data_IF_357086509572
#
_entry.id   IF_357086509572
#
_cell.length_a   1.000
_cell.length_b   1.000
_cell.length_c   1.000
_cell.angle_alpha   90.00
_cell.angle_beta   90.00
_cell.angle_gamma   90.00
#
_symmetry.space_group_name_H-M   'P 1'
#
loop_
_entity.id
_entity.type
_entity.pdbx_description
1 polymer ?
#
# COMPACT_ATOMS: atom_id res chain seq x y z
N UNK A 1 3.37 -4.01 -10.11
CA UNK A 1 3.81 -4.61 -11.31
C UNK A 1 2.24 -4.59 -12.24
N UNK A 2 1.47 -4.33 -12.19
CA UNK A 2 -0.07 -4.94 -13.03
C UNK A 2 -0.40 -3.35 -13.44
N UNK A 3 0.44 -1.96 -12.87
CA UNK A 3 -0.18 -0.60 -13.01
C UNK A 3 1.20 0.00 -13.25
N UNK A 4 2.29 -0.66 -12.78
CA UNK A 4 3.80 0.42 -13.20
C UNK A 4 4.99 -0.27 -14.12
N UNK A 5 5.21 -1.33 -14.04
CA UNK A 5 6.05 -1.85 -15.47
C UNK A 5 5.39 -3.21 -16.55
N UNK A 6 3.84 -3.06 -15.97
CA UNK A 6 2.91 -4.10 -16.70
C UNK A 6 2.89 -5.69 -16.50
N UNK A 7 3.37 -6.21 -15.84
CA UNK A 7 4.21 -7.75 -16.22
C UNK A 7 2.62 -8.33 -15.87
N UNK A 8 2.06 -8.35 -14.92
CA UNK A 8 0.89 -8.73 -14.58
C UNK A 8 -0.54 -8.13 -15.14
N UNK A 9 -1.45 -8.82 -15.36
CA UNK A 9 -3.05 -8.30 -15.96
C UNK A 9 -3.32 -6.56 -15.06
N UNK A 10 -3.79 -6.11 -15.26
CA UNK A 10 -3.99 -5.51 -16.59
C UNK A 10 -3.04 -4.90 -17.84
N UNK A 11 -2.11 -5.50 -17.41
CA UNK A 11 -0.77 -5.32 -18.30
C UNK A 11 -0.93 -3.35 -18.84
N UNK A 12 -1.06 -2.61 -17.58
CA UNK A 12 -1.30 -0.67 -17.36
C UNK A 12 0.61 -0.63 -16.78
N UNK A 13 0.71 0.52 -18.10
CA UNK A 13 2.15 1.24 -17.69
C UNK A 13 2.18 2.14 -18.65
N UNK A 14 3.20 3.05 -18.54
CA UNK A 14 3.95 3.99 -19.07
C UNK A 14 4.62 3.70 -20.48
N UNK A 15 4.28 4.21 -21.32
CA UNK A 15 5.06 3.78 -22.78
C UNK A 15 7.20 3.28 -22.33
N UNK A 16 7.41 4.24 -21.44
CA UNK A 16 9.01 4.09 -21.19
C UNK A 16 8.96 3.20 -20.20
N UNK A 17 8.30 2.55 -19.67
CA UNK A 17 8.68 1.08 -18.18
C UNK A 17 8.31 0.06 -18.99
N UNK A 18 7.08 0.14 -20.21
CA UNK A 18 6.98 -1.45 -21.05
C UNK A 18 6.10 -1.39 -22.19
N UNK A 19 5.91 -2.12 -22.87
CA UNK A 19 5.23 -2.75 -24.17
C UNK A 19 3.39 -2.35 -23.82
N UNK A 20 3.23 -1.31 -23.11
CA UNK A 20 1.50 -1.22 -22.12
C UNK A 20 0.57 -0.48 -23.68
N UNK A 21 0.41 -1.06 -23.80
CA UNK A 21 -1.26 0.18 -24.66
C UNK A 21 -1.74 0.87 -24.18
N UNK A 22 -1.84 1.05 -22.55
CA UNK A 22 -2.02 2.35 -22.18
C UNK A 22 -1.39 2.27 -20.60
N UNK A 23 -2.05 2.96 -19.78
CA UNK A 23 -1.56 3.04 -18.51
C UNK A 23 -0.69 4.56 -17.87
N UNK A 24 -0.32 4.52 -16.63
CA UNK A 24 0.58 6.25 -16.17
C UNK A 24 1.27 5.38 -15.04
N UNK A 25 2.57 4.88 -15.36
CA UNK A 25 3.30 4.35 -13.83
C UNK A 25 3.38 5.09 -12.73
N UNK A 26 3.16 7.00 -13.54
CA UNK A 26 3.75 7.41 -12.35
C UNK A 26 2.52 7.53 -11.20
N UNK A 27 0.76 7.56 -11.89
CA UNK A 27 0.01 8.07 -10.96
C UNK A 27 -1.26 6.75 -10.74
N UNK A 28 -0.82 5.71 -11.52
CA UNK A 28 -2.06 4.16 -11.34
C UNK A 28 -1.62 3.56 -10.20
N UNK A 29 -0.43 3.53 -9.91
CA UNK A 29 -0.05 2.39 -8.96
C UNK A 29 -0.38 3.04 -7.73
N UNK A 30 -0.46 4.46 -7.09
CA UNK A 30 -0.80 4.81 -6.21
C UNK A 30 -2.23 4.89 -5.68
N UNK A 31 -3.04 4.98 -6.96
CA UNK A 31 -4.95 4.60 -7.19
C UNK A 31 -5.10 3.42 -6.65
N UNK A 32 -4.83 2.81 -7.55
CA UNK A 32 -4.58 1.34 -6.97
C UNK A 32 -4.40 0.75 -5.52
N UNK A 33 -3.51 0.97 -5.14
CA UNK A 33 -3.04 1.02 -3.85
C UNK A 33 -3.95 1.25 -2.64
N UNK A 34 -4.37 2.75 -3.07
CA UNK A 34 -5.71 3.15 -2.22
C UNK A 34 -6.90 2.64 -2.39
N UNK A 35 -7.32 2.25 -3.24
CA UNK A 35 -8.10 1.54 -3.35
C UNK A 35 -8.31 0.02 -2.82
N UNK A 36 -7.19 -0.55 -3.34
CA UNK A 36 -6.93 -1.46 -2.02
C UNK A 36 -7.55 -1.55 -0.73
N UNK A 37 -6.43 -0.68 -0.28
CA UNK A 37 -6.70 -0.64 1.28
C UNK A 37 -7.94 -0.31 1.90
N UNK A 38 -8.37 0.55 1.18
CA UNK A 38 -10.20 0.79 1.44
C UNK A 38 -10.66 -0.29 0.90
N UNK A 39 -10.98 -1.11 0.41
CA UNK A 39 -11.86 -2.06 0.29
C UNK A 39 -10.86 -3.15 1.23
N UNK A 40 -9.81 -3.45 1.39
CA UNK A 40 -9.77 -4.21 2.66
C UNK A 40 -10.44 -3.90 4.04
N UNK A 41 -10.49 -2.43 4.28
CA UNK A 41 -10.72 -1.87 5.26
C UNK A 41 -12.51 -2.03 5.59
N UNK A 42 -12.96 -1.83 4.35
CA UNK A 42 -14.60 -2.43 4.26
C UNK A 42 -14.69 -3.29 4.18
N UNK A 43 -13.94 -4.54 3.73
CA UNK A 43 -14.38 -6.12 3.80
C UNK A 43 -13.86 -6.48 5.49
N UNK A 44 -12.89 -5.88 6.15
CA UNK A 44 -12.57 -6.04 7.85
C UNK A 44 -13.84 -5.39 8.71
N UNK A 45 -14.67 -4.25 8.39
CA UNK A 45 -15.39 -3.48 9.35
C UNK A 45 -16.95 -4.47 9.27
N UNK A 46 -17.10 -4.98 7.47
CA UNK A 46 -18.00 -6.02 7.31
C UNK A 46 -17.84 -7.12 8.10
N UNK A 47 -16.84 -8.10 7.98
CA UNK A 47 -16.63 -8.97 8.45
C UNK A 47 -16.88 -8.88 10.55
N UNK A 48 -16.71 -7.69 10.97
CA UNK A 48 -16.99 -7.57 12.50
C UNK A 48 -18.07 -6.91 12.45
N UNK A 49 -18.48 -6.46 12.02
CA UNK A 49 -19.73 -5.98 12.61
C UNK A 49 -21.20 -6.93 12.33
N UNK A 50 -20.49 -8.26 11.20
CA UNK A 50 -21.70 -9.33 10.78
C UNK A 50 -21.61 -10.64 11.01
N UNK A 51 -20.19 -11.06 11.22
CA UNK A 51 -19.80 -12.35 10.97
C UNK A 51 -18.72 -12.64 12.50
N UNK A 52 -18.17 -12.12 12.94
CA UNK A 52 -17.24 -12.04 13.75
C UNK A 52 -17.57 -12.75 15.32
N UNK A 53 -18.79 -11.97 15.45
CA UNK A 53 -19.48 -12.52 16.65
C UNK A 53 -19.67 -14.11 16.70
N UNK A 54 -20.46 -13.90 15.58
CA UNK A 54 -20.72 -15.62 15.70
C UNK A 54 -19.82 -16.57 15.33
N UNK A 55 -18.78 -15.93 14.28
CA UNK A 55 -18.19 -17.40 13.50
C UNK A 55 -16.55 -17.52 14.56
N UNK A 56 -16.50 -16.14 15.26
CA UNK A 56 -15.08 -16.32 16.44
C UNK A 56 -13.63 -16.15 15.81
N UNK A 57 -14.30 -15.68 14.64
CA UNK A 57 -12.96 -15.90 13.81
C UNK A 57 -11.98 -14.53 13.36
N UNK A 58 -10.79 -14.61 12.93
CA UNK A 58 -9.98 -13.22 12.89
C UNK A 58 -9.62 -12.41 11.36
N UNK A 59 -9.42 -11.99 11.07
CA UNK A 59 -9.11 -11.14 9.17
C UNK A 59 -8.03 -10.68 9.45
N UNK A 60 -7.18 -10.41 8.60
CA UNK A 60 -6.16 -9.77 8.41
C UNK A 60 -5.24 -9.60 7.00
N UNK A 61 -4.54 -9.24 7.01
CA UNK A 61 -3.96 -9.14 5.31
C UNK A 61 -2.38 -9.75 5.46
N UNK A 62 -2.57 -9.85 4.42
CA UNK A 62 -1.13 -10.65 3.89
C UNK A 62 -0.15 -9.96 2.58
N UNK A 63 0.55 -9.42 3.28
CA UNK A 63 1.59 -8.46 2.02
C UNK A 63 3.01 -9.08 1.89
N UNK A 64 3.28 -9.13 0.61
CA UNK A 64 4.39 -9.28 0.03
C UNK A 64 5.37 -8.11 0.21
N UNK A 65 6.50 -8.90 1.02
CA UNK A 65 8.12 -8.08 1.77
C UNK A 65 8.93 -8.46 1.41
N UNK A 66 9.65 -7.67 1.26
CA UNK A 66 11.55 -8.34 0.77
C UNK A 66 12.17 -6.71 1.77
N UNK A 67 13.34 -7.55 2.69
CA UNK A 67 14.08 -7.37 3.29
C UNK A 67 15.25 -6.38 2.89
N UNK A 68 15.24 -5.32 2.57
CA UNK A 68 16.15 -4.16 1.92
C UNK A 68 17.54 -3.82 3.10
N UNK A 69 18.58 -4.14 2.64
CA UNK A 69 19.71 -3.56 3.55
C UNK A 69 20.36 -2.44 3.09
N UNK A 70 20.82 -1.61 3.50
CA UNK A 70 21.87 -1.06 3.09
C UNK A 70 23.11 -1.54 2.34
N UNK A 71 23.73 -0.64 1.20
CA UNK A 71 24.92 -1.23 0.29
C UNK A 71 26.00 -1.27 1.25
N UNK A 72 26.19 -0.08 1.71
CA UNK A 72 27.30 0.56 3.17
C UNK A 72 26.79 0.89 3.94
N UNK A 73 27.50 1.29 5.22
CA UNK A 73 27.27 1.79 6.66
C UNK A 73 27.01 3.56 6.46
N UNK A 74 26.83 4.01 5.01
CA UNK A 74 26.76 5.70 5.03
C UNK A 74 25.06 6.15 4.86
N UNK A 75 25.42 6.92 5.69
CA UNK A 75 23.89 7.81 5.72
C UNK A 75 22.61 7.31 4.24
N UNK A 76 23.13 7.79 3.27
CA UNK A 76 22.42 7.92 1.76
C UNK A 76 22.05 6.26 2.08
N UNK A 77 22.45 5.08 1.93
CA UNK A 77 22.34 4.13 2.02
C UNK A 77 21.58 3.66 3.06
N UNK A 78 21.67 3.54 4.32
CA UNK A 78 20.20 3.65 5.16
C UNK A 78 19.17 4.32 5.20
N UNK A 79 19.05 5.42 4.74
CA UNK A 79 18.24 6.12 3.90
C UNK A 79 17.50 5.67 2.63
N UNK A 80 18.10 5.19 1.79
CA UNK A 80 17.69 3.97 0.46
C UNK A 80 16.73 2.78 0.95
N UNK A 81 17.65 2.70 1.72
CA UNK A 81 17.27 1.32 2.19
C UNK A 81 15.64 1.39 2.94
N UNK A 82 15.37 2.51 3.85
CA UNK A 82 14.31 2.61 4.85
C UNK A 82 13.80 3.43 3.13
N UNK A 83 14.12 3.96 2.53
CA UNK A 83 12.85 4.19 1.65
C UNK A 83 12.38 3.50 1.03
N UNK A 84 13.05 2.31 0.18
CA UNK A 84 12.96 0.93 -0.17
C UNK A 84 11.76 0.27 0.77
N UNK A 85 12.00 0.17 2.33
CA UNK A 85 10.85 -0.80 3.17
C UNK A 85 9.74 -0.03 2.67
N UNK A 86 9.51 1.84 3.06
CA UNK A 86 8.47 2.63 3.30
C UNK A 86 7.62 2.33 1.72
N UNK A 87 7.90 1.88 0.84
CA UNK A 87 7.79 1.99 -0.64
C UNK A 87 7.50 0.79 -1.44
N UNK A 88 7.72 -0.61 -0.24
CA UNK A 88 7.32 -2.02 -0.27
C UNK A 88 5.95 -2.35 0.38
N UNK A 89 6.47 -2.02 2.46
CA UNK A 89 5.95 -2.53 2.96
C UNK A 89 4.47 -0.96 3.73
N UNK A 90 5.77 -0.39 3.64
CA UNK A 90 5.27 1.00 4.74
C UNK A 90 4.04 1.30 3.64
N UNK A 91 4.11 1.48 2.38
CA UNK A 91 2.76 1.75 1.76
C UNK A 91 1.46 1.04 2.37
N UNK A 92 1.28 -0.33 2.30
CA UNK A 92 0.20 -0.51 3.00
C UNK A 92 0.12 -0.61 4.23
N UNK A 93 0.93 -1.27 4.89
CA UNK A 93 0.98 -1.61 6.67
C UNK A 93 0.56 -0.17 7.17
N UNK A 94 1.34 1.08 7.09
CA UNK A 94 1.18 1.77 7.72
C UNK A 94 -0.09 3.18 7.18
N UNK A 95 -0.87 2.88 6.61
CA UNK A 95 -2.11 3.38 6.94
C UNK A 95 -2.97 2.65 7.74
N UNK A 96 -2.95 1.59 7.48
CA UNK A 96 -3.72 0.54 8.75
C UNK A 96 -3.42 0.35 10.16
N UNK A 97 -1.94 0.83 10.53
CA UNK A 97 -1.89 0.67 11.66
C UNK A 97 -2.04 2.40 12.10
N UNK A 98 -1.34 3.41 11.52
CA UNK A 98 -1.33 4.89 11.76
C UNK A 98 -2.65 5.46 11.21
N UNK A 99 -3.21 5.47 10.30
CA UNK A 99 -4.12 5.98 9.51
C UNK A 99 -3.52 7.46 8.53
N UNK A 100 -2.62 6.95 7.55
CA UNK A 100 -1.57 7.93 7.16
C UNK A 100 -0.83 6.75 6.45
N UNK A 101 -0.47 7.09 5.23
CA UNK A 101 0.71 6.99 4.35
C UNK A 101 2.35 7.25 4.99
N UNK A 102 3.52 6.67 4.79
CA UNK A 102 4.64 6.93 5.07
C UNK A 102 4.67 8.07 4.94
N UNK A 103 5.87 8.90 6.31
CA UNK A 103 6.08 10.21 5.67
C UNK A 103 7.18 10.91 4.16
N UNK A 104 8.17 9.58 4.36
CA UNK A 104 8.89 9.26 3.23
C UNK A 104 8.36 9.58 1.67
N UNK A 105 6.88 8.79 1.47
CA UNK A 105 6.12 8.77 0.43
C UNK A 105 5.79 9.99 0.29
N UNK A 106 4.76 10.40 1.22
CA UNK A 106 4.54 11.76 1.20
C UNK A 106 5.23 12.93 0.74
N UNK A 107 6.24 13.12 0.88
CA UNK A 107 7.41 13.87 0.36
C UNK A 107 7.63 13.91 -0.71
N UNK A 108 7.40 12.79 -1.10
CA UNK A 108 8.81 12.39 -2.20
C UNK A 108 7.09 12.17 -3.59
N UNK A 109 6.36 11.66 -3.56
CA UNK A 109 4.98 11.21 -4.13
C UNK A 109 4.08 12.48 -4.41
N UNK A 110 3.86 13.00 -3.43
CA UNK A 110 3.30 14.71 -3.14
C UNK A 110 1.59 14.45 -3.85
N UNK A 111 1.47 15.41 -4.75
CA UNK A 111 -0.13 15.48 -5.19
C UNK A 111 -0.51 14.03 -6.19
N UNK A 112 0.56 13.45 -6.31
CA UNK A 112 0.03 11.72 -7.07
C UNK A 112 -0.67 10.50 -5.98
N UNK A 113 0.02 11.01 -4.74
CA UNK A 113 -0.09 9.98 -3.45
C UNK A 113 -1.97 10.74 -3.32
N UNK A 114 -2.71 9.69 -3.08
CA UNK A 114 -4.21 10.02 -2.81
C UNK A 114 -4.05 10.22 -0.94
N UNK A 115 -5.18 11.16 -0.95
CA UNK A 115 -5.42 11.19 0.81
C UNK A 115 -6.66 10.69 1.11
N UNK A 116 -6.59 10.05 2.39
CA UNK A 116 -7.57 9.54 2.90
C UNK A 116 -8.47 10.63 4.05
N UNK A 117 -9.76 10.72 3.32
CA UNK A 117 -10.56 11.46 4.20
C UNK A 117 -10.58 11.15 5.56
N UNK A 118 -11.26 11.94 6.42
CA UNK A 118 -11.56 11.77 7.92
C UNK A 118 -12.30 10.37 8.31
N UNK A 119 -13.09 9.77 7.52
CA UNK A 119 -14.13 9.13 7.28
C UNK A 119 -13.06 7.58 7.01
N UNK A 120 -12.30 7.55 5.80
CA UNK A 120 -11.53 6.63 5.28
C UNK A 120 -10.18 6.53 6.34
N UNK A 121 -9.55 7.29 7.33
CA UNK A 121 -9.18 7.05 8.55
C UNK A 121 -9.49 6.32 10.12
N UNK A 122 -10.30 6.62 9.80
CA UNK A 122 -11.54 6.19 10.98
C UNK A 122 -11.85 4.52 10.49
N UNK A 123 -11.54 4.30 9.05
CA UNK A 123 -12.01 3.09 8.80
C UNK A 123 -10.73 2.20 8.22
N UNK A 124 -10.10 2.60 7.79
CA UNK A 124 -8.83 1.84 7.30
C UNK A 124 -7.76 2.01 8.74
N UNK A 125 -7.93 2.73 9.87
CA UNK A 125 -6.52 2.73 11.18
C UNK A 125 -7.43 1.03 11.89
N UNK A 126 -6.48 0.49 12.01
CA UNK A 126 -6.55 -0.63 13.00
C UNK A 126 -7.62 -1.85 12.31
N UNK A 127 -7.86 -1.55 10.76
CA UNK A 127 -8.43 -2.86 10.35
C UNK A 127 -7.68 -4.19 9.70
N UNK A 128 -7.32 -4.17 11.31
CA UNK A 128 -6.20 -5.82 10.77
C UNK A 128 -6.45 -6.35 12.74
N UNK A 129 -6.70 -7.64 12.46
CA UNK A 129 -6.25 -8.47 13.75
C UNK A 129 -5.14 -9.18 13.36
N UNK A 130 -4.63 -9.87 12.60
CA UNK A 130 -3.41 -10.01 12.13
C UNK A 130 -2.38 -9.41 10.89
N UNK A 131 -1.11 -9.78 11.15
CA UNK A 131 -0.24 -9.54 9.52
C UNK A 131 -0.07 -10.80 8.93
N UNK A 132 -0.05 -11.07 7.87
CA UNK A 132 0.96 -12.74 7.16
C UNK A 132 1.52 -12.24 6.39
#
# INVERSE_FOLDING_TARGET
>A
LGYDNGIFAPARCSKAFGNCTQGNSATEPYIVAHHLILAHASAVQRYRQSYQEKQKGRIGILLDFVWFEPLTSSEADNDAAQRARDFHFGWFIHPIVYGEYPKTMQNIVKERLPKFTEEEVKMVKGSIDFVG
#
